data_IF_903677365350
#
_entry.id   IF_903677365350
#
_cell.length_a   1.000
_cell.length_b   1.000
_cell.length_c   1.000
_cell.angle_alpha   90.00
_cell.angle_beta   90.00
_cell.angle_gamma   90.00
#
_symmetry.space_group_name_H-M   'P 1'
#
loop_
_entity.id
_entity.type
_entity.pdbx_description
1 polymer ?
#
# COMPACT_ATOMS: atom_id res chain seq x y z
N UNK A 1 0.94 13.77 -34.75
CA UNK A 1 2.09 13.64 -34.09
C UNK A 1 2.14 14.49 -32.65
N UNK A 2 2.40 14.05 -31.98
CA UNK A 2 2.57 14.63 -30.68
C UNK A 2 3.67 14.46 -30.75
N UNK A 3 4.50 15.38 -30.39
CA UNK A 3 6.26 15.16 -29.99
C UNK A 3 6.43 14.24 -28.81
N UNK A 4 7.35 13.42 -28.89
CA UNK A 4 7.85 12.53 -27.78
C UNK A 4 7.92 13.27 -26.47
N UNK A 5 7.42 13.00 -25.38
CA UNK A 5 8.13 13.54 -23.80
C UNK A 5 9.36 14.10 -24.26
N UNK A 6 9.48 14.81 -23.54
CA UNK A 6 11.29 15.34 -23.23
C UNK A 6 12.03 14.26 -22.11
N UNK A 7 13.07 14.00 -22.25
CA UNK A 7 14.08 12.53 -21.46
C UNK A 7 13.13 13.65 -20.34
N UNK A 8 13.42 14.62 -19.51
CA UNK A 8 12.86 15.07 -17.92
C UNK A 8 11.12 14.47 -18.28
N UNK A 9 10.58 14.58 -18.62
CA UNK A 9 8.96 14.05 -18.65
C UNK A 9 8.91 13.22 -18.51
N UNK A 10 9.38 12.07 -19.26
CA UNK A 10 9.53 10.64 -19.28
C UNK A 10 10.11 10.02 -17.73
N UNK A 11 11.14 10.62 -17.22
CA UNK A 11 11.18 10.44 -15.79
C UNK A 11 10.36 10.53 -15.16
N UNK A 12 10.01 12.00 -14.96
CA UNK A 12 8.94 12.46 -14.41
C UNK A 12 7.65 10.96 -13.88
N UNK A 13 7.58 10.57 -15.25
CA UNK A 13 5.97 10.15 -15.61
C UNK A 13 7.02 8.92 -14.66
N UNK A 14 7.76 8.06 -14.96
CA UNK A 14 8.26 6.81 -14.60
C UNK A 14 7.87 6.85 -12.56
N UNK A 15 9.03 7.91 -12.29
CA UNK A 15 8.59 7.87 -10.58
C UNK A 15 6.94 8.54 -10.12
N UNK A 16 6.09 8.88 -10.79
CA UNK A 16 4.86 9.05 -10.54
C UNK A 16 4.17 7.37 -10.98
N UNK A 17 4.98 6.70 -11.32
CA UNK A 17 3.99 5.45 -11.67
C UNK A 17 4.66 4.64 -10.76
N UNK A 18 6.39 4.58 -10.18
CA UNK A 18 6.73 3.90 -9.48
C UNK A 18 6.10 3.89 -7.71
N UNK A 19 5.76 5.33 -7.55
CA UNK A 19 5.49 5.47 -6.46
C UNK A 19 3.45 5.18 -6.16
N UNK A 20 2.73 4.99 -7.35
CA UNK A 20 1.60 4.70 -7.24
C UNK A 20 1.62 3.59 -7.09
N UNK A 21 2.45 2.27 -8.12
CA UNK A 21 2.32 1.11 -8.10
C UNK A 21 2.90 0.17 -7.14
N UNK A 22 3.14 1.06 -5.87
CA UNK A 22 4.24 0.99 -4.51
C UNK A 22 3.24 1.79 -3.62
N UNK A 23 2.18 1.77 -3.65
CA UNK A 23 1.64 3.07 -2.61
C UNK A 23 2.14 3.84 -2.14
N UNK A 24 3.21 4.36 -1.98
CA UNK A 24 4.36 5.21 -1.64
C UNK A 24 3.43 6.71 -1.61
N UNK A 25 3.66 7.28 -1.28
CA UNK A 25 3.32 8.85 -0.30
C UNK A 25 4.24 9.77 -0.22
N UNK A 26 5.02 10.38 -1.53
CA UNK A 26 6.33 11.51 -0.67
C UNK A 26 6.10 12.36 0.27
N UNK A 27 6.78 12.90 0.90
CA UNK A 27 7.26 14.17 1.58
C UNK A 27 7.81 15.11 0.37
N UNK A 28 7.81 16.54 0.50
CA UNK A 28 8.34 17.64 0.31
C UNK A 28 10.38 17.21 0.57
N UNK A 29 10.88 17.56 -0.37
CA UNK A 29 12.25 17.21 -0.05
C UNK A 29 12.71 16.17 -0.96
N UNK A 30 14.51 15.64 -0.16
CA UNK A 30 14.74 14.27 -0.77
C UNK A 30 14.17 12.79 -0.48
N UNK A 31 14.35 12.18 -1.75
CA UNK A 31 13.95 10.71 -1.53
C UNK A 31 14.94 10.17 -2.01
N UNK A 32 14.94 8.85 -1.31
CA UNK A 32 16.03 7.77 -2.08
C UNK A 32 14.87 6.48 -2.15
N UNK A 33 14.44 5.86 -3.34
CA UNK A 33 14.46 4.55 -3.72
C UNK A 33 15.74 3.50 -3.78
N UNK A 34 15.65 2.81 -2.40
CA UNK A 34 16.58 1.79 -2.92
C UNK A 34 16.28 0.37 -4.07
N UNK A 35 17.21 0.42 -4.82
CA UNK A 35 16.89 -0.62 -6.31
C UNK A 35 18.31 -2.10 -5.59
N UNK A 36 17.95 -2.60 -4.52
CA UNK A 36 18.77 -3.47 -4.34
C UNK A 36 18.94 -4.95 -5.22
N UNK A 37 18.21 -5.23 -6.38
CA UNK A 37 17.82 -6.29 -7.26
C UNK A 37 18.83 -5.57 -8.27
N UNK A 38 19.06 -4.74 -8.69
CA UNK A 38 20.56 -4.33 -9.78
C UNK A 38 21.51 -3.46 -9.13
N UNK A 39 21.40 -3.48 -7.88
CA UNK A 39 22.67 -2.91 -7.27
C UNK A 39 22.54 -1.55 -7.54
N UNK A 40 21.45 -0.65 -7.65
CA UNK A 40 21.48 0.66 -7.79
C UNK A 40 20.35 1.30 -6.39
N UNK A 41 20.18 3.05 -7.08
CA UNK A 41 19.34 3.55 -6.00
C UNK A 41 19.02 4.74 -7.47
N UNK A 42 17.69 5.50 -6.88
CA UNK A 42 16.73 6.31 -7.78
C UNK A 42 17.19 7.53 -6.36
N UNK A 43 17.60 8.85 -6.83
CA UNK A 43 17.68 9.63 -6.06
C UNK A 43 17.10 11.32 -6.64
N UNK A 44 15.76 11.48 -5.81
CA UNK A 44 15.04 12.89 -6.16
C UNK A 44 14.48 13.50 -5.34
N UNK A 45 14.08 14.82 -5.72
CA UNK A 45 13.79 15.83 -5.20
C UNK A 45 12.39 16.33 -5.32
N UNK A 46 11.88 15.72 -4.21
CA UNK A 46 9.99 16.28 -4.24
C UNK A 46 9.77 17.34 -4.37
N UNK A 47 9.44 18.04 -5.27
CA UNK A 47 9.32 19.69 -5.23
C UNK A 47 7.47 19.46 -4.69
N UNK A 48 6.59 19.12 -5.31
CA UNK A 48 5.08 19.12 -5.27
C UNK A 48 4.51 17.59 -5.33
N UNK A 49 3.90 17.43 -3.99
CA UNK A 49 2.83 16.44 -3.61
C UNK A 49 1.76 16.86 -4.35
N UNK A 50 0.72 15.85 -4.71
CA UNK A 50 -0.03 15.92 -5.26
C UNK A 50 -1.38 15.12 -5.06
N UNK A 51 -2.28 15.25 -4.73
CA UNK A 51 -3.07 14.39 -4.48
C UNK A 51 -3.73 13.26 -5.70
N UNK A 52 -3.99 13.52 -6.61
CA UNK A 52 -3.90 12.80 -7.66
C UNK A 52 -2.94 11.84 -8.45
N UNK A 53 -1.23 11.57 -7.59
CA UNK A 53 -0.64 11.22 -7.78
C UNK A 53 0.39 11.73 -9.27
N UNK A 54 0.36 13.28 -9.00
CA UNK A 54 0.92 13.58 -10.16
C UNK A 54 1.79 14.82 -9.84
N UNK A 55 3.09 13.85 -8.94
CA UNK A 55 4.31 14.65 -8.08
C UNK A 55 4.93 14.98 -8.59
N UNK A 56 5.55 16.54 -8.40
CA UNK A 56 6.56 17.12 -9.69
C UNK A 56 8.24 16.81 -8.57
N UNK A 57 9.02 16.35 -9.26
CA UNK A 57 10.60 16.35 -8.99
C UNK A 57 11.33 17.48 -9.84
N UNK A 58 12.47 18.13 -9.01
CA UNK A 58 13.56 19.10 -9.36
C UNK A 58 14.48 18.34 -10.04
N UNK A 59 15.33 17.59 -9.45
CA UNK A 59 16.49 16.13 -9.49
C UNK A 59 16.27 15.12 -9.67
N UNK A 60 16.81 14.37 -10.28
CA UNK A 60 16.46 13.05 -11.01
C UNK A 60 17.74 12.49 -11.09
N UNK A 61 17.84 11.51 -10.51
CA UNK A 61 19.41 10.70 -10.97
C UNK A 61 19.74 9.05 -10.32
N UNK A 62 20.26 8.56 -10.62
CA UNK A 62 20.81 7.47 -10.55
C UNK A 62 22.58 7.08 -9.73
N UNK A 63 22.02 6.30 -8.73
CA UNK A 63 22.93 5.75 -7.56
C UNK A 63 23.65 4.62 -7.69
N UNK A 64 24.83 4.59 -8.33
CA UNK A 64 25.75 3.37 -8.36
C UNK A 64 26.03 2.84 -7.03
N UNK A 65 26.21 1.53 -7.05
CA UNK A 65 26.82 0.61 -5.97
C UNK A 65 28.45 1.13 -5.39
N UNK A 66 29.13 2.06 -6.12
CA UNK A 66 30.48 2.61 -5.59
C UNK A 66 30.24 4.02 -5.59
N UNK A 67 28.61 4.44 -5.54
CA UNK A 67 28.72 6.28 -4.71
C UNK A 67 28.87 7.22 -6.54
N UNK A 68 28.94 6.81 -6.97
CA UNK A 68 28.78 7.48 -8.01
C UNK A 68 27.30 7.58 -8.61
N UNK A 69 26.66 9.13 -9.29
CA UNK A 69 25.45 9.54 -9.13
C UNK A 69 25.32 9.89 -10.74
N UNK A 70 24.70 9.41 -11.38
CA UNK A 70 24.24 9.71 -12.50
C UNK A 70 22.97 10.46 -12.83
N UNK A 71 23.79 12.13 -12.72
CA UNK A 71 22.05 12.82 -13.07
C UNK A 71 21.72 12.92 -14.43
N UNK A 72 20.28 12.47 -14.52
CA UNK A 72 19.27 12.76 -15.67
C UNK A 72 19.36 11.46 -15.85
N UNK A 73 19.31 10.69 -15.75
CA UNK A 73 19.15 8.97 -16.38
C UNK A 73 18.28 8.74 -17.75
N UNK A 74 19.01 8.12 -18.66
CA UNK A 74 18.41 7.48 -19.54
C UNK A 74 16.81 6.71 -19.02
N UNK A 75 15.91 7.37 -19.90
CA UNK A 75 14.34 6.72 -19.34
C UNK A 75 14.28 5.60 -19.75
N UNK A 76 14.86 5.09 -20.58
CA UNK A 76 14.40 3.30 -20.96
C UNK A 76 15.14 2.48 -19.70
N UNK A 77 16.67 3.11 -19.41
CA UNK A 77 17.56 2.61 -18.33
C UNK A 77 16.72 2.56 -16.79
N UNK A 78 16.15 3.72 -16.96
CA UNK A 78 15.23 4.04 -15.38
C UNK A 78 14.24 2.73 -15.16
N UNK A 79 13.59 2.77 -16.30
CA UNK A 79 12.44 2.27 -16.18
C UNK A 79 12.87 0.47 -16.49
N UNK A 80 14.09 -0.12 -17.19
CA UNK A 80 14.45 -1.08 -16.48
C UNK A 80 14.77 -1.61 -15.21
N UNK A 81 15.44 -0.21 -14.59
CA UNK A 81 15.76 -0.75 -13.70
C UNK A 81 14.71 -0.87 -12.35
N UNK A 82 13.47 -0.04 -12.80
CA UNK A 82 12.53 0.02 -11.70
C UNK A 82 11.77 -1.19 -12.02
N UNK A 83 11.39 -1.66 -13.44
CA UNK A 83 10.83 -3.07 -13.76
C UNK A 83 11.22 -4.06 -12.88
N UNK A 84 12.66 -4.54 -13.49
CA UNK A 84 13.18 -5.61 -12.25
C UNK A 84 13.26 -4.99 -11.39
N UNK A 85 13.58 -4.40 -10.44
CA UNK A 85 13.15 -4.02 -8.97
C UNK A 85 11.69 -4.53 -7.85
N UNK A 86 10.70 -3.96 -9.40
CA UNK A 86 9.68 -4.46 -8.73
C UNK A 86 9.03 -6.03 -9.11
N UNK A 87 9.21 -6.54 -9.96
CA UNK A 87 9.30 -7.83 -10.24
C UNK A 87 10.19 -8.77 -9.56
N UNK A 88 11.70 -8.25 -8.67
CA UNK A 88 12.32 -9.14 -7.85
C UNK A 88 11.52 -9.34 -6.59
N UNK A 89 10.51 -7.98 -6.36
CA UNK A 89 9.57 -7.96 -4.71
C UNK A 89 8.66 -9.03 -4.92
N UNK A 90 8.01 -8.85 -6.25
CA UNK A 90 7.02 -9.73 -5.96
C UNK A 90 7.24 -11.93 -6.08
N UNK A 91 8.70 -11.98 -6.45
CA UNK A 91 9.13 -13.29 -6.34
C UNK A 91 8.73 -14.14 -7.39
N UNK A 92 8.73 -15.22 -7.90
CA UNK A 92 8.64 -15.91 -9.32
C UNK A 92 7.01 -16.65 -9.41
N UNK A 93 6.15 -15.66 -8.82
CA UNK A 93 4.56 -15.66 -8.86
C UNK A 93 4.58 -15.00 -10.38
N UNK A 94 4.08 -15.40 -11.62
CA UNK A 94 4.23 -15.35 -12.96
C UNK A 94 2.47 -14.49 -13.21
N UNK A 95 2.07 -13.42 -13.32
CA UNK A 95 1.32 -12.80 -14.05
C UNK A 95 1.59 -12.14 -15.04
N UNK A 96 1.56 -12.40 -16.37
CA UNK A 96 1.78 -11.93 -17.73
C UNK A 96 1.03 -10.41 -17.85
N UNK A 97 1.46 -9.29 -17.82
CA UNK A 97 0.78 -8.35 -18.41
C UNK A 97 0.32 -8.18 -19.78
N UNK A 98 -1.13 -7.97 -19.86
CA UNK A 98 -1.72 -8.08 -21.55
C UNK A 98 -1.50 -6.45 -21.39
N UNK A 99 -1.14 -6.07 -22.84
CA UNK A 99 -0.87 -4.67 -22.94
C UNK A 99 -2.60 -4.04 -22.90
N UNK A 100 -3.23 -3.22 -22.27
CA UNK A 100 -4.54 -2.96 -22.53
C UNK A 100 -4.86 -2.40 -23.74
N UNK A 101 -5.69 -2.47 -24.08
CA UNK A 101 -6.34 -1.33 -25.52
C UNK A 101 -5.94 0.07 -24.80
N UNK A 102 -5.26 0.97 -25.74
CA UNK A 102 -4.86 2.34 -25.26
C UNK A 102 -6.21 3.21 -26.00
N UNK A 103 -6.94 4.15 -25.16
CA UNK A 103 -8.06 4.52 -25.33
C UNK A 103 -8.04 5.52 -23.82
N UNK A 104 -7.08 6.64 -23.78
CA UNK A 104 -7.76 7.26 -22.97
C UNK A 104 -8.51 8.33 -23.22
N UNK A 105 -8.82 9.20 -22.79
CA UNK A 105 -9.07 10.78 -23.31
C UNK A 105 -8.38 11.26 -24.40
N UNK A 106 -8.79 11.89 -26.01
CA UNK A 106 -8.04 12.34 -27.03
C UNK A 106 -7.27 13.39 -27.01
N UNK A 107 -5.93 12.91 -27.09
CA UNK A 107 -5.56 13.99 -27.26
C UNK A 107 -5.57 15.46 -27.36
N UNK A 108 -6.42 15.85 -27.97
CA UNK A 108 -7.46 17.36 -28.48
C UNK A 108 -8.23 17.75 -27.26
N UNK A 109 -8.36 17.17 -26.47
CA UNK A 109 -9.63 17.37 -25.38
C UNK A 109 -9.19 18.64 -24.46
N UNK A 110 -9.93 18.73 -23.83
CA UNK A 110 -9.70 20.39 -22.89
C UNK A 110 -8.73 19.78 -21.88
N UNK A 111 -7.81 20.94 -21.75
CA UNK A 111 -6.62 20.85 -20.38
C UNK A 111 -7.85 20.95 -18.91
N UNK A 112 -8.69 21.52 -18.72
CA UNK A 112 -9.54 21.76 -17.93
C UNK A 112 -10.32 20.57 -17.71
N UNK A 113 -10.03 20.09 -16.66
CA UNK A 113 -10.72 19.04 -16.25
C UNK A 113 -12.12 18.81 -16.02
N UNK A 114 -12.57 20.12 -15.74
CA UNK A 114 -14.48 20.33 -16.10
C UNK A 114 -15.03 20.34 -17.20
N UNK A 115 -14.39 21.11 -18.17
CA UNK A 115 -14.28 21.25 -19.56
C UNK A 115 -14.22 19.48 -20.12
N UNK A 116 -13.50 19.05 -20.01
CA UNK A 116 -13.39 17.49 -20.28
C UNK A 116 -13.96 16.30 -19.91
N UNK A 117 -15.04 16.43 -18.98
CA UNK A 117 -16.51 16.06 -18.77
C UNK A 117 -16.88 15.27 -19.90
N UNK A 118 -17.47 16.20 -20.65
CA UNK A 118 -18.48 15.75 -21.89
C UNK A 118 -17.61 14.43 -22.75
N UNK A 119 -16.57 14.87 -23.26
CA UNK A 119 -15.62 14.29 -24.13
C UNK A 119 -15.43 13.08 -22.82
N UNK A 120 -15.18 12.81 -22.03
CA UNK A 120 -15.30 11.70 -20.86
C UNK A 120 -16.19 11.04 -20.84
N UNK A 121 -17.01 11.24 -21.27
CA UNK A 121 -18.63 10.68 -20.77
C UNK A 121 -19.15 9.63 -22.64
N UNK A 122 -18.24 10.49 -23.20
CA UNK A 122 -17.89 9.91 -25.03
C UNK A 122 -17.48 8.85 -24.78
N UNK A 123 -16.50 8.66 -24.27
CA UNK A 123 -15.10 7.78 -23.96
C UNK A 123 -15.56 6.82 -23.07
N UNK A 124 -16.31 7.05 -22.47
CA UNK A 124 -17.07 5.90 -21.15
C UNK A 124 -18.02 4.91 -21.92
N UNK A 125 -19.10 5.70 -22.92
CA UNK A 125 -20.07 5.33 -23.48
C UNK A 125 -19.38 3.60 -24.49
N UNK A 126 -18.68 4.38 -24.66
CA UNK A 126 -17.74 3.86 -26.18
C UNK A 126 -16.99 2.76 -25.43
N UNK A 127 -16.27 2.67 -24.48
CA UNK A 127 -15.79 1.19 -23.67
C UNK A 127 -16.51 0.54 -23.19
N UNK A 128 -17.91 0.95 -22.75
CA UNK A 128 -19.05 -0.17 -22.29
C UNK A 128 -19.58 -0.50 -23.05
N UNK A 129 -19.71 0.43 -24.32
CA UNK A 129 -20.90 -0.16 -25.62
C UNK A 129 -20.50 -1.38 -26.49
N UNK A 130 -18.78 -1.93 -26.65
CA UNK A 130 -18.28 -3.15 -27.39
C UNK A 130 -18.67 -4.15 -26.37
N UNK A 131 -19.56 -4.61 -25.91
CA UNK A 131 -19.97 -5.58 -24.85
C UNK A 131 -20.41 -7.07 -25.36
N UNK A 132 -19.72 -7.58 -25.54
CA UNK A 132 -19.26 -9.17 -26.02
C UNK A 132 -18.86 -10.18 -24.90
N UNK A 133 -17.80 -9.64 -23.94
CA UNK A 133 -17.50 -10.37 -22.85
C UNK A 133 -17.70 -9.25 -21.58
N UNK A 134 -17.55 -9.98 -20.47
CA UNK A 134 -17.46 -9.48 -18.82
C UNK A 134 -17.89 -8.05 -17.82
N UNK A 135 -19.12 -7.68 -18.21
CA UNK A 135 -19.06 -5.73 -17.89
C UNK A 135 -17.97 -5.44 -16.40
N UNK A 136 -17.61 -6.38 -15.61
CA UNK A 136 -16.75 -5.98 -14.40
C UNK A 136 -15.08 -5.60 -14.94
N UNK A 137 -14.58 -6.70 -15.79
CA UNK A 137 -13.09 -6.38 -16.49
C UNK A 137 -13.25 -4.54 -16.93
N UNK A 138 -14.33 -4.35 -18.28
CA UNK A 138 -14.28 -3.37 -18.78
C UNK A 138 -14.28 -2.45 -17.67
N UNK A 139 -15.30 -2.10 -16.76
CA UNK A 139 -15.70 -1.31 -16.46
C UNK A 139 -14.11 -0.76 -15.71
N UNK A 140 -13.57 -1.93 -14.83
CA UNK A 140 -12.35 -1.87 -14.39
C UNK A 140 -11.22 -0.90 -15.54
N UNK A 141 -11.06 -1.36 -16.84
CA UNK A 141 -10.43 -0.82 -18.11
C UNK A 141 -11.21 0.42 -18.51
N UNK A 142 -12.19 1.10 -18.42
CA UNK A 142 -12.95 1.95 -18.29
C UNK A 142 -12.40 3.00 -17.31
N UNK A 143 -12.18 2.79 -16.08
CA UNK A 143 -12.23 3.38 -14.80
C UNK A 143 -10.48 3.82 -15.05
N UNK A 144 -9.94 3.03 -15.13
CA UNK A 144 -8.10 3.25 -15.42
C UNK A 144 -8.06 4.31 -16.62
N UNK A 145 -8.44 4.19 -17.68
CA UNK A 145 -8.36 4.89 -19.17
C UNK A 145 -9.23 6.03 -18.97
N UNK A 146 -10.01 6.39 -18.27
CA UNK A 146 -10.88 7.40 -18.54
C UNK A 146 -10.89 8.60 -16.92
N UNK A 147 -10.88 7.96 -16.26
CA UNK A 147 -10.58 8.39 -14.89
C UNK A 147 -8.97 8.79 -14.55
N UNK A 148 -8.76 7.63 -14.36
CA UNK A 148 -7.36 7.70 -14.00
C UNK A 148 -6.46 8.30 -14.84
N UNK A 149 -6.30 8.04 -15.97
CA UNK A 149 -4.96 8.76 -16.60
C UNK A 149 -5.94 9.50 -17.43
N UNK A 150 -7.16 9.92 -17.27
CA UNK A 150 -7.27 11.04 -18.39
C UNK A 150 -7.92 12.49 -17.46
N UNK A 151 -9.22 12.18 -16.52
CA UNK A 151 -9.42 13.51 -15.99
C UNK A 151 -8.72 13.55 -15.05
N UNK A 152 -8.22 12.99 -14.09
CA UNK A 152 -7.89 13.41 -12.90
C UNK A 152 -5.92 13.95 -12.99
N UNK A 153 -5.31 13.60 -14.00
CA UNK A 153 -4.05 14.23 -14.53
C UNK A 153 -4.37 15.94 -14.79
N UNK A 154 -5.66 16.11 -15.67
CA UNK A 154 -5.64 17.52 -15.64
C UNK A 154 -6.08 18.09 -14.98
N UNK A 155 -6.32 17.40 -13.15
CA UNK A 155 -6.59 18.83 -11.95
C UNK A 155 -5.46 19.55 -11.64
N UNK A 156 -4.34 18.60 -12.43
CA UNK A 156 -2.85 18.41 -11.67
C UNK A 156 -2.11 19.96 -13.08
N UNK A 157 -3.00 20.04 -13.85
CA UNK A 157 -2.09 19.93 -15.08
C UNK A 157 -2.28 21.81 -14.90
N UNK A 158 -3.37 22.77 -14.22
CA UNK A 158 -2.95 23.89 -14.18
C UNK A 158 -1.83 24.82 -13.13
N UNK A 159 -1.79 25.96 -13.76
CA UNK A 159 -0.89 26.76 -13.25
C UNK A 159 -0.99 27.16 -11.58
N UNK A 160 0.19 26.78 -10.89
CA UNK A 160 0.54 27.53 -9.49
C UNK A 160 0.05 29.09 -9.49
N UNK A 161 -1.05 29.19 -8.71
CA UNK A 161 -1.61 30.93 -8.38
C UNK A 161 -2.93 31.19 -8.43
N UNK A 162 -4.14 31.02 -8.61
CA UNK A 162 -5.60 31.05 -8.55
C UNK A 162 -6.04 29.92 -7.86
N UNK A 163 -6.46 29.03 -7.98
CA UNK A 163 -7.31 28.06 -7.45
C UNK A 163 -6.05 26.66 -7.34
N UNK A 164 -6.57 26.10 -6.08
CA UNK A 164 -5.69 24.53 -5.29
C UNK A 164 -6.56 23.56 -6.15
N UNK A 165 -5.24 22.90 -6.23
CA UNK A 165 -6.25 21.20 -7.03
C UNK A 165 -7.19 20.46 -6.11
N UNK A 166 -7.16 20.80 -4.92
CA UNK A 166 -8.42 20.50 -3.93
C UNK A 166 -9.37 21.37 -4.49
N UNK A 167 -9.59 22.42 -4.49
CA UNK A 167 -11.06 23.23 -5.44
C UNK A 167 -11.19 22.29 -6.83
N UNK A 168 -10.26 22.66 -8.04
CA UNK A 168 -10.22 21.62 -9.08
C UNK A 168 -11.08 20.23 -8.75
N UNK A 169 -10.19 19.52 -7.81
CA UNK A 169 -10.72 18.30 -7.55
C UNK A 169 -12.35 18.48 -6.99
N UNK A 170 -12.57 19.31 -6.75
CA UNK A 170 -13.70 19.48 -5.81
C UNK A 170 -15.04 19.89 -6.97
N UNK A 171 -14.55 20.96 -8.49
CA UNK A 171 -15.27 20.92 -8.89
C UNK A 171 -15.55 19.80 -10.19
N UNK A 172 -14.35 19.55 -10.38
CA UNK A 172 -14.11 18.05 -11.27
C UNK A 172 -15.64 17.26 -10.08
N UNK A 173 -15.60 16.42 -8.86
CA UNK A 173 -16.66 15.66 -8.23
C UNK A 173 -18.08 16.60 -8.81
N UNK A 174 -18.41 17.41 -8.53
CA UNK A 174 -19.71 18.43 -9.02
C UNK A 174 -19.93 17.86 -9.93
N UNK A 175 -19.09 18.12 -11.35
CA UNK A 175 -19.47 17.87 -12.33
C UNK A 175 -19.97 16.64 -13.01
N UNK A 176 -19.09 15.82 -12.23
CA UNK A 176 -19.52 14.32 -12.67
C UNK A 176 -20.68 13.95 -11.50
N UNK A 177 -20.77 13.92 -10.42
CA UNK A 177 -22.10 14.32 -9.78
C UNK A 177 -23.62 14.60 -10.58
N UNK A 178 -23.43 15.52 -11.26
CA UNK A 178 -24.56 16.14 -12.33
C UNK A 178 -24.59 14.96 -13.53
N UNK A 179 -23.40 14.95 -14.39
CA UNK A 179 -23.64 13.72 -15.03
C UNK A 179 -24.08 12.45 -15.03
N UNK A 180 -23.54 12.10 -13.50
CA UNK A 180 -24.08 10.44 -13.15
C UNK A 180 -25.54 11.14 -13.43
N UNK A 181 -26.70 12.11 -12.41
CA UNK A 181 -27.66 12.14 -12.50
C UNK A 181 -28.58 12.19 -13.61
N UNK A 182 -28.08 13.44 -14.75
CA UNK A 182 -28.60 13.35 -15.63
C UNK A 182 -28.06 12.01 -16.75
N UNK A 183 -27.09 11.01 -16.26
CA UNK A 183 -27.52 9.68 -17.26
C UNK A 183 -28.60 8.71 -17.18
N UNK A 184 -28.72 8.57 -17.94
CA UNK A 184 -30.25 7.45 -17.75
C UNK A 184 -29.67 5.81 -16.98
N UNK A 185 -30.53 5.26 -15.88
CA UNK A 185 -29.94 4.30 -15.38
C UNK A 185 -29.45 3.14 -16.52
N UNK A 186 -27.94 2.45 -16.04
CA UNK A 186 -27.18 1.88 -16.96
C UNK A 186 -25.47 1.69 -16.81
N UNK A 187 -25.00 1.14 -16.98
CA UNK A 187 -23.76 1.13 -17.07
C UNK A 187 -22.88 1.91 -16.76
N UNK A 188 -22.91 3.14 -17.70
CA UNK A 188 -22.10 4.37 -17.30
C UNK A 188 -23.05 5.21 -16.16
N UNK A 189 -24.07 5.22 -15.52
CA UNK A 189 -24.65 6.18 -14.35
C UNK A 189 -24.03 5.12 -13.05
N UNK A 190 -23.51 3.96 -13.64
CA UNK A 190 -23.27 2.70 -12.39
C UNK A 190 -21.48 2.99 -12.40
N UNK A 191 -21.12 3.36 -13.54
CA UNK A 191 -19.48 3.56 -13.55
C UNK A 191 -19.16 4.70 -12.38
N UNK A 192 -20.17 6.08 -12.87
CA UNK A 192 -20.16 7.50 -12.55
C UNK A 192 -20.00 7.11 -10.76
N UNK A 193 -21.41 6.28 -10.86
CA UNK A 193 -21.11 6.14 -9.30
C UNK A 193 -20.62 5.87 -8.24
N UNK A 194 -19.86 4.59 -8.69
CA UNK A 194 -18.56 4.15 -8.51
C UNK A 194 -17.54 4.96 -7.95
N UNK A 195 -17.10 6.16 -9.27
CA UNK A 195 -16.41 6.49 -9.21
C UNK A 195 -16.48 7.72 -8.09
N UNK A 196 -17.40 7.93 -7.92
CA UNK A 196 -18.12 9.33 -6.95
C UNK A 196 -18.24 8.68 -5.42
N UNK A 197 -18.36 6.98 -4.99
CA UNK A 197 -18.48 6.45 -4.01
C UNK A 197 -17.49 5.61 -3.28
N UNK A 198 -16.73 5.31 -4.15
CA UNK A 198 -15.63 4.23 -4.06
C UNK A 198 -14.44 4.47 -3.42
N UNK A 199 -14.10 3.98 -1.89
CA UNK A 199 -12.81 4.39 -1.28
C UNK A 199 -11.41 4.22 -1.97
N UNK A 200 -11.28 3.29 -3.37
CA UNK A 200 -10.67 2.87 -4.14
C UNK A 200 -10.90 2.61 -5.41
N UNK A 201 -9.69 3.03 -6.56
CA UNK A 201 -9.86 2.61 -7.67
C UNK A 201 -8.96 1.90 -8.11
N UNK A 202 -9.81 1.00 -9.38
CA UNK A 202 -9.12 -0.09 -10.00
C UNK A 202 -7.89 0.73 -10.86
N UNK A 203 -6.60 0.00 -10.85
CA UNK A 203 -5.46 0.86 -11.39
C UNK A 203 -4.73 -0.45 -12.21
N UNK A 204 -4.66 -0.26 -13.60
CA UNK A 204 -3.40 -0.94 -14.43
C UNK A 204 -2.32 -0.73 -13.75
N UNK A 205 -1.12 -1.28 -13.25
CA UNK A 205 -0.27 -0.68 -12.55
C UNK A 205 0.68 -0.78 -13.79
N UNK A 206 1.75 0.25 -14.26
CA UNK A 206 2.38 0.02 -15.61
C UNK A 206 4.28 -0.52 -14.95
N UNK A 207 4.60 -0.39 -14.28
CA UNK A 207 6.37 -1.30 -13.97
C UNK A 207 5.56 -2.04 -13.38
N UNK A 208 4.86 -2.69 -12.25
CA UNK A 208 4.45 -3.49 -11.36
C UNK A 208 3.87 -4.90 -12.20
N UNK A 209 4.00 -6.08 -12.03
CA UNK A 209 3.51 -7.39 -12.85
C UNK A 209 2.44 -7.58 -12.36
N UNK A 210 2.03 -7.45 -11.74
CA UNK A 210 0.29 -7.62 -11.40
C UNK A 210 -0.93 -6.98 -12.16
N UNK A 211 -1.33 -7.43 -12.60
CA UNK A 211 -2.39 -7.06 -13.53
C UNK A 211 -3.43 -6.09 -13.25
N UNK A 212 -3.81 -5.94 -11.97
CA UNK A 212 -4.54 -5.24 -10.98
C UNK A 212 -4.19 -4.52 -10.04
N UNK A 213 -4.51 -3.44 -9.44
CA UNK A 213 -3.96 -2.93 -7.92
C UNK A 213 -5.16 -2.02 -7.59
N UNK A 214 -5.66 -1.63 -6.51
CA UNK A 214 -6.27 -0.80 -5.91
C UNK A 214 -5.38 0.58 -5.72
N UNK A 215 -5.91 1.59 -6.01
CA UNK A 215 -5.47 3.38 -5.60
C UNK A 215 -6.50 3.72 -4.86
N UNK A 216 -5.86 4.61 -4.10
CA UNK A 216 -6.55 5.33 -2.97
C UNK A 216 -7.19 6.05 -4.07
N UNK A 217 -8.62 6.53 -4.00
CA UNK A 217 -9.68 7.66 -4.55
C UNK A 217 -9.41 9.13 -4.62
N UNK A 218 -9.05 9.80 -4.78
CA UNK A 218 -8.84 11.41 -4.76
C UNK A 218 -9.93 12.15 -4.76
N UNK A 219 -11.34 11.34 -5.24
CA UNK A 219 -12.23 12.07 -5.54
C UNK A 219 -13.72 11.86 -4.06
N UNK A 220 -12.59 11.01 -3.31
CA UNK A 220 -13.31 10.67 -2.10
C UNK A 220 -12.82 11.17 -1.39
N UNK A 221 -12.88 11.95 -0.11
CA UNK A 221 -11.76 13.04 0.87
C UNK A 221 -12.10 11.87 2.13
N UNK A 222 -10.73 11.01 2.77
CA UNK A 222 -10.37 10.90 3.42
C UNK A 222 -10.27 11.17 5.13
N UNK A 223 -11.14 11.47 5.76
CA UNK A 223 -10.79 12.44 6.88
C UNK A 223 -9.72 11.86 7.93
N UNK A 224 -9.58 12.26 9.17
CA UNK A 224 -9.04 11.50 10.27
C UNK A 224 -9.51 10.36 10.47
N UNK A 225 -9.29 9.24 10.68
CA UNK A 225 -9.93 7.92 11.16
C UNK A 225 -9.34 7.95 12.31
N UNK A 226 -9.90 8.49 13.70
CA UNK A 226 -10.12 7.96 14.63
C UNK A 226 -10.47 6.38 15.07
N UNK A 227 -9.39 6.23 15.65
CA UNK A 227 -9.21 4.76 16.05
C UNK A 227 -8.52 4.53 17.61
N UNK A 228 -9.36 3.39 18.59
CA UNK A 228 -9.04 3.33 19.73
C UNK A 228 -7.64 2.38 19.47
N UNK A 229 -7.02 2.13 20.67
CA UNK A 229 -5.43 1.32 20.58
C UNK A 229 -6.15 0.12 20.61
N UNK A 230 -5.24 -0.82 19.66
CA UNK A 230 -5.50 -2.06 19.56
C UNK A 230 -5.72 -3.33 21.38
N UNK A 231 -6.24 -3.72 21.53
CA UNK A 231 -6.39 -4.53 22.78
C UNK A 231 -5.35 -5.66 23.40
N UNK A 232 -4.61 -5.51 24.41
CA UNK A 232 -2.98 -6.16 24.78
C UNK A 232 -3.99 -7.40 25.66
N UNK A 233 -4.74 -8.63 25.12
CA UNK A 233 -5.17 -9.48 25.62
C UNK A 233 -4.09 -9.91 27.05
N UNK A 234 -4.07 -10.09 28.55
CA UNK A 234 -2.92 -10.77 28.91
C UNK A 234 -2.50 -11.90 28.75
N UNK A 235 -3.56 -12.62 28.13
CA UNK A 235 -2.93 -14.20 27.84
C UNK A 235 -3.89 -14.61 26.73
N UNK A 236 -3.18 -15.71 25.72
CA UNK A 236 -3.41 -16.29 24.75
C UNK A 236 -2.97 -17.53 24.29
N UNK A 237 -4.13 -18.31 24.88
CA UNK A 237 -4.10 -19.81 24.96
C UNK A 237 -2.77 -20.04 26.28
N UNK A 238 -1.97 -20.54 26.03
CA UNK A 238 -0.38 -20.55 26.97
C UNK A 238 0.60 -19.58 26.70
N UNK A 239 0.36 -18.57 25.92
CA UNK A 239 1.41 -17.33 25.83
C UNK A 239 0.41 -16.36 27.16
N UNK A 240 1.31 -15.61 27.56
CA UNK A 240 0.97 -14.63 28.65
C UNK A 240 1.60 -13.17 27.49
N UNK A 241 0.77 -12.14 27.53
CA UNK A 241 1.37 -11.04 26.61
C UNK A 241 1.17 -9.72 27.75
N UNK A 242 2.40 -8.91 27.48
CA UNK A 242 2.63 -7.59 28.32
C UNK A 242 3.15 -6.71 27.24
N UNK A 243 3.03 -5.60 26.93
CA UNK A 243 3.75 -4.36 26.63
C UNK A 243 5.29 -4.31 27.29
N UNK A 244 5.91 -3.82 26.26
CA UNK A 244 7.37 -3.99 26.13
C UNK A 244 7.81 -2.87 26.95
N UNK A 245 8.89 -2.85 27.84
CA UNK A 245 9.69 -0.95 27.95
C UNK A 245 10.34 -0.79 26.77
N UNK A 246 10.69 0.66 26.70
CA UNK A 246 11.29 1.28 26.05
C UNK A 246 12.71 1.08 26.66
N UNK A 247 13.29 0.43 27.34
CA UNK A 247 14.83 0.17 28.08
C UNK A 247 14.63 -0.88 28.93
N UNK A 248 15.54 -1.61 29.74
CA UNK A 248 15.87 -2.28 29.95
C UNK A 248 16.23 -3.89 29.14
N UNK A 249 15.82 -4.97 29.92
CA UNK A 249 16.19 -6.07 29.82
C UNK A 249 15.01 -6.47 28.01
N UNK A 250 14.16 -5.73 27.95
CA UNK A 250 12.90 -5.78 26.91
C UNK A 250 13.70 -5.31 25.70
N UNK A 251 14.22 -4.14 25.71
CA UNK A 251 15.22 -3.53 24.64
C UNK A 251 16.13 -4.14 24.56
N UNK A 252 16.93 -4.95 24.95
CA UNK A 252 18.11 -6.44 25.23
C UNK A 252 18.15 -7.13 24.28
N UNK A 253 16.52 -7.77 24.30
CA UNK A 253 15.99 -8.86 24.00
C UNK A 253 15.46 -8.71 22.57
N UNK A 254 14.71 -7.38 22.44
CA UNK A 254 14.23 -7.18 20.86
C UNK A 254 15.30 -6.90 20.32
N UNK A 255 16.04 -6.09 20.76
CA UNK A 255 17.37 -5.66 19.82
C UNK A 255 18.02 -6.49 19.49
N UNK A 256 18.49 -7.71 19.66
CA UNK A 256 19.35 -8.63 20.29
C UNK A 256 18.38 -9.57 18.72
N UNK A 257 17.25 -9.57 19.21
CA UNK A 257 16.39 -10.01 17.74
C UNK A 257 16.58 -9.52 16.23
N UNK A 258 16.10 -8.41 16.35
CA UNK A 258 15.97 -7.40 15.02
C UNK A 258 17.37 -7.28 14.55
N UNK A 259 18.48 -8.07 15.26
CA UNK A 259 20.37 -7.92 14.78
C UNK A 259 20.01 -9.56 14.21
N UNK A 260 19.12 -10.35 14.40
CA UNK A 260 19.86 -11.59 13.94
C UNK A 260 19.45 -11.80 11.78
N UNK A 261 20.42 -12.43 11.14
CA UNK A 261 20.02 -12.38 10.17
C UNK A 261 18.27 -13.42 9.17
N UNK A 262 18.12 -13.82 9.93
CA UNK A 262 16.74 -14.27 9.78
C UNK A 262 15.41 -13.27 10.05
N UNK A 263 15.52 -12.52 11.01
CA UNK A 263 14.70 -11.15 11.33
C UNK A 263 15.23 -9.96 10.46
N UNK A 264 16.25 -10.04 10.30
CA UNK A 264 16.81 -8.83 9.03
C UNK A 264 15.99 -8.86 8.21
N UNK A 265 15.97 -10.14 7.14
CA UNK A 265 15.47 -10.30 5.92
C UNK A 265 14.21 -9.65 5.80
N UNK A 266 13.24 -10.55 6.58
CA UNK A 266 11.91 -10.42 6.96
C UNK A 266 11.05 -8.78 7.42
N UNK A 267 11.79 -8.31 9.04
CA UNK A 267 11.47 -7.35 9.15
C UNK A 267 11.96 -6.25 9.43
N UNK A 268 13.39 -6.29 8.78
CA UNK A 268 14.03 -5.16 8.33
C UNK A 268 14.40 -4.07 8.81
N UNK A 269 14.67 -4.38 10.28
CA UNK A 269 14.48 -3.31 11.38
C UNK A 269 15.70 -3.62 12.52
N UNK A 270 17.21 -3.61 11.99
CA UNK A 270 18.36 -3.95 12.90
C UNK A 270 18.60 -2.52 13.44
N UNK A 271 18.01 -1.78 13.56
CA UNK A 271 18.26 -0.17 14.45
C UNK A 271 19.24 -0.32 15.58
N UNK A 272 19.72 0.59 16.05
CA UNK A 272 20.37 1.08 17.53
C UNK A 272 19.47 0.79 18.35
N UNK A 273 19.82 0.52 19.62
CA UNK A 273 19.00 0.44 20.65
C UNK A 273 18.75 1.97 20.60
N UNK A 274 18.96 2.63 20.67
CA UNK A 274 18.52 4.32 21.37
C UNK A 274 17.18 4.35 19.95
N UNK A 275 17.08 3.92 19.01
CA UNK A 275 15.94 3.67 17.91
C UNK A 275 15.14 3.16 18.21
N UNK A 276 15.01 1.64 18.85
CA UNK A 276 13.84 0.71 19.19
C UNK A 276 13.35 1.51 20.58
N UNK A 277 14.01 2.08 21.81
CA UNK A 277 14.03 2.75 22.70
C UNK A 277 12.84 3.56 22.21
N UNK A 278 12.80 4.77 21.34
CA UNK A 278 12.89 5.66 20.37
C UNK A 278 10.72 5.16 20.15
N UNK A 279 11.21 4.41 19.48
CA UNK A 279 10.20 3.16 18.53
C UNK A 279 8.92 2.61 19.95
N UNK A 280 9.15 2.22 20.75
CA UNK A 280 8.54 1.46 21.33
C UNK A 280 8.49 2.63 22.51
N UNK A 281 8.74 3.64 22.82
CA UNK A 281 8.40 5.21 24.02
C UNK A 281 7.10 5.30 22.66
N UNK A 282 7.15 5.39 21.64
CA UNK A 282 6.09 5.99 20.39
C UNK A 282 4.81 4.88 20.27
N UNK A 283 4.63 3.81 20.83
CA UNK A 283 3.83 3.15 21.09
C UNK A 283 2.63 3.24 21.93
N UNK A 284 2.40 4.33 22.78
CA UNK A 284 2.38 5.45 23.89
C UNK A 284 0.20 5.20 23.23
N UNK A 285 -0.27 5.39 24.65
CA UNK A 285 -1.88 5.90 23.70
C UNK A 285 -1.93 6.66 22.65
N UNK A 286 -2.96 6.04 22.04
CA UNK A 286 -3.69 6.81 20.87
C UNK A 286 -2.46 6.57 19.64
N UNK A 287 -1.79 5.93 19.42
CA UNK A 287 -0.96 5.08 18.55
C UNK A 287 -1.68 4.72 17.58
N UNK A 288 -2.60 3.88 17.78
CA UNK A 288 -3.20 2.98 17.40
C UNK A 288 -2.23 1.37 16.82
N UNK A 289 -1.19 1.36 18.15
CA UNK A 289 -0.32 0.34 17.92
C UNK A 289 0.51 0.06 19.39
N UNK A 290 0.44 -1.32 19.56
CA UNK A 290 0.77 -2.00 21.03
C UNK A 290 2.15 -2.77 20.79
N UNK A 291 3.37 -2.41 21.02
CA UNK A 291 4.71 -3.13 20.91
C UNK A 291 4.27 -4.43 22.45
N UNK A 292 4.14 -5.14 21.93
CA UNK A 292 4.00 -6.75 22.70
C UNK A 292 5.01 -7.92 22.94
N UNK A 293 5.75 -7.79 23.74
CA UNK A 293 6.31 -9.72 24.46
C UNK A 293 5.91 -10.30 25.19
N UNK A 294 6.16 -11.89 24.30
CA UNK A 294 5.75 -12.56 24.82
C UNK A 294 6.22 -14.04 25.73
N UNK A 295 5.75 -14.25 26.35
CA UNK A 295 6.07 -15.38 27.26
C UNK A 295 5.50 -16.45 27.15
N UNK A 296 6.54 -18.00 26.99
CA UNK A 296 5.17 -19.26 26.88
C UNK A 296 5.28 -19.51 28.29
N UNK A 297 3.88 -19.79 29.01
CA UNK A 297 3.94 -20.07 30.38
C UNK A 297 4.40 -22.02 30.66
N UNK A 298 4.82 -22.37 29.54
CA UNK A 298 5.22 -23.88 30.26
C UNK A 298 6.47 -23.93 30.14
N UNK A 299 7.21 -22.71 29.98
CA UNK A 299 8.36 -22.69 30.17
C UNK A 299 9.16 -21.21 30.21
N UNK A 300 8.78 -21.06 32.27
CA UNK A 300 8.25 -19.67 32.62
C UNK A 300 10.34 -19.18 32.74
N UNK A 301 11.39 -19.77 32.69
CA UNK A 301 12.64 -19.59 32.98
C UNK A 301 13.32 -19.37 31.11
N UNK A 302 12.74 -19.53 30.64
CA UNK A 302 12.99 -19.15 29.05
C UNK A 302 13.17 -17.82 29.09
N UNK A 303 12.17 -17.00 29.30
CA UNK A 303 12.35 -15.42 29.29
C UNK A 303 11.33 -15.48 27.87
N UNK A 304 11.29 -14.30 27.08
CA UNK A 304 10.31 -14.01 26.11
C UNK A 304 10.39 -14.80 25.04
N UNK A 305 9.70 -15.16 24.43
CA UNK A 305 9.49 -16.21 23.07
C UNK A 305 9.04 -15.60 21.79
N UNK A 306 8.72 -14.25 21.99
CA UNK A 306 8.36 -13.78 20.93
C UNK A 306 8.27 -12.05 20.95
N UNK A 307 7.82 -11.62 19.76
CA UNK A 307 7.91 -9.82 20.14
C UNK A 307 6.44 -9.94 18.95
N UNK A 308 5.26 -8.99 19.17
CA UNK A 308 4.46 -8.23 18.48
C UNK A 308 4.57 -7.09 18.31
N UNK A 309 3.95 -6.88 16.93
CA UNK A 309 3.11 -5.12 17.11
C UNK A 309 1.67 -5.73 16.69
N UNK A 310 0.59 -5.25 17.53
CA UNK A 310 -0.70 -5.09 17.49
C UNK A 310 -1.18 -3.80 17.39
N UNK A 311 -1.69 -3.77 16.05
CA UNK A 311 -2.31 -2.90 15.29
C UNK A 311 -3.43 -2.17 14.72
N UNK A 312 -3.77 -0.78 14.63
CA UNK A 312 -5.05 -0.85 14.05
C UNK A 312 -4.46 -0.46 12.12
N UNK A 313 -5.05 -1.06 11.06
CA UNK A 313 -4.32 -1.43 10.04
C UNK A 313 -4.84 -0.44 8.96
N UNK A 314 -5.67 0.68 9.36
CA UNK A 314 -6.47 1.99 8.59
C UNK A 314 -5.26 2.99 9.04
N UNK A 315 -4.29 2.86 9.61
CA UNK A 315 -3.48 4.05 10.38
C UNK A 315 -2.11 3.40 9.58
N UNK A 316 -2.08 2.47 9.01
CA UNK A 316 -0.84 1.58 8.10
C UNK A 316 -0.66 2.17 6.71
N UNK A 317 0.36 1.62 6.39
CA UNK A 317 0.85 1.95 5.12
C UNK A 317 -0.29 0.65 4.15
N UNK A 318 -0.57 0.00 4.25
CA UNK A 318 -1.20 -1.22 3.81
C UNK A 318 -2.68 -0.53 3.35
N UNK A 319 -3.08 0.52 4.30
CA UNK A 319 -4.39 0.67 4.10
C UNK A 319 -4.49 1.80 2.79
N UNK A 320 -3.78 1.91 1.95
CA UNK A 320 -3.76 2.34 0.96
C UNK A 320 -4.21 1.80 -0.21
N UNK A 321 -3.51 0.73 -0.30
CA UNK A 321 -3.77 -0.38 -1.41
C UNK A 321 -4.89 -1.38 -1.06
N UNK A 322 -5.12 -1.85 0.31
CA UNK A 322 -6.07 -2.83 0.89
C UNK A 322 -7.08 -2.22 1.89
N UNK A 323 -8.28 -2.30 1.46
CA UNK A 323 -10.00 -1.94 2.07
C UNK A 323 -9.57 -2.31 3.38
N UNK A 324 -8.71 -1.79 4.54
CA UNK A 324 -8.67 -2.18 5.91
C UNK A 324 -10.17 -1.15 6.65
N UNK A 325 -10.87 -1.63 7.43
CA UNK A 325 -11.56 -0.95 8.24
C UNK A 325 -11.07 -0.22 10.02
N UNK A 326 -11.44 0.53 10.60
CA UNK A 326 -11.08 0.79 11.61
C UNK A 326 -11.23 0.01 12.91
N UNK A 327 -11.85 -0.77 12.66
CA UNK A 327 -12.67 -2.05 13.59
C UNK A 327 -11.63 -3.34 12.91
N UNK A 328 -10.73 -3.42 12.24
CA UNK A 328 -9.62 -4.52 11.94
C UNK A 328 -8.50 -4.28 12.72
N UNK A 329 -8.09 -5.60 13.04
CA UNK A 329 -6.82 -5.41 13.74
C UNK A 329 -5.88 -6.11 13.34
N UNK A 330 -4.47 -5.73 13.52
CA UNK A 330 -3.24 -6.36 12.54
C UNK A 330 -1.80 -6.87 13.47
N UNK A 331 -1.48 -7.89 13.27
CA UNK A 331 -0.52 -8.28 13.96
C UNK A 331 0.85 -8.40 13.15
N UNK A 332 1.78 -8.13 13.39
CA UNK A 332 3.10 -7.98 12.96
C UNK A 332 3.43 -9.36 14.32
N UNK A 333 4.67 -9.95 14.11
CA UNK A 333 5.33 -10.92 14.29
C UNK A 333 6.97 -11.29 14.37
N UNK A 334 7.51 -11.15 15.34
CA UNK A 334 8.64 -11.73 15.14
C UNK A 334 9.09 -13.09 16.82
N UNK A 335 9.58 -14.15 16.01
CA UNK A 335 9.63 -15.07 16.87
C UNK A 335 11.22 -15.13 17.54
N UNK A 336 11.49 -15.33 18.30
CA UNK A 336 12.91 -15.38 19.24
C UNK A 336 13.67 -16.34 18.66
N UNK A 337 15.03 -16.78 18.88
CA UNK A 337 15.36 -17.28 18.55
C UNK A 337 15.00 -18.93 19.19
N UNK A 338 15.11 -19.39 20.38
CA UNK A 338 14.66 -20.50 21.30
C UNK A 338 13.67 -20.89 21.08
N UNK A 339 13.11 -20.72 20.23
CA UNK A 339 11.68 -21.11 19.99
C UNK A 339 11.86 -22.45 19.39
N UNK A 340 10.39 -23.52 20.03
CA UNK A 340 10.45 -24.34 19.17
C UNK A 340 9.84 -24.98 18.44
N UNK A 341 10.05 -25.20 17.31
CA UNK A 341 9.17 -26.02 16.12
C UNK A 341 7.24 -25.65 16.28
N UNK A 342 6.96 -24.72 15.39
CA UNK A 342 5.63 -24.45 15.60
C UNK A 342 4.74 -23.79 16.79
N UNK A 343 6.22 -23.13 17.45
CA UNK A 343 5.37 -21.87 17.74
C UNK A 343 4.89 -20.73 17.34
N UNK A 344 5.42 -20.85 16.29
CA UNK A 344 5.01 -19.48 15.80
C UNK A 344 2.91 -19.39 15.17
N UNK A 345 2.83 -20.88 14.52
CA UNK A 345 1.44 -20.72 14.22
C UNK A 345 0.47 -21.06 15.37
N UNK A 346 1.04 -21.52 16.47
CA UNK A 346 0.48 -21.76 17.61
C UNK A 346 0.02 -20.72 18.31
N UNK A 347 1.56 -19.71 18.11
CA UNK A 347 0.88 -18.24 18.99
C UNK A 347 0.01 -17.36 17.83
N UNK A 348 0.18 -17.29 16.80
CA UNK A 348 -0.69 -16.20 16.30
C UNK A 348 -1.83 -16.75 15.75
N UNK A 349 -2.29 -18.09 15.87
CA UNK A 349 -3.68 -18.98 16.22
C UNK A 349 -4.14 -17.85 17.46
N UNK A 350 -3.87 -18.37 18.58
CA UNK A 350 -3.89 -18.23 20.02
C UNK A 350 -4.13 -16.59 20.32
N UNK A 351 -3.34 -16.09 19.55
CA UNK A 351 -3.25 -13.81 19.67
C UNK A 351 -4.34 -13.80 18.86
N UNK A 352 -4.79 -14.07 18.13
CA UNK A 352 -5.94 -14.17 16.65
C UNK A 352 -7.32 -13.99 17.59
N UNK A 353 -7.11 -15.11 18.24
CA UNK A 353 -8.60 -15.75 18.81
C UNK A 353 -8.85 -14.46 20.50
N UNK A 354 -8.23 -14.45 20.83
CA UNK A 354 -7.72 -13.32 21.79
C UNK A 354 -7.73 -12.12 21.23
N UNK A 355 -7.41 -11.51 20.83
CA UNK A 355 -8.22 -10.34 20.03
C UNK A 355 -9.36 -10.47 19.64
N UNK A 356 -9.99 -11.42 18.92
CA UNK A 356 -11.31 -11.49 18.22
C UNK A 356 -12.35 -11.36 19.55
N UNK A 357 -11.78 -12.21 20.78
CA UNK A 357 -12.45 -11.69 21.81
C UNK A 357 -12.49 -10.92 22.82
N UNK A 358 -11.31 -10.32 22.85
CA UNK A 358 -11.48 -8.81 23.55
C UNK A 358 -11.99 -8.05 22.34
N UNK A 359 -12.31 -7.61 21.17
CA UNK A 359 -12.66 -6.57 20.46
C UNK A 359 -13.86 -7.39 19.93
N UNK A 360 -14.96 -7.27 20.57
CA UNK A 360 -16.26 -7.18 19.95
C UNK A 360 -16.42 -7.26 18.79
N UNK A 361 -16.24 -5.72 18.40
CA UNK A 361 -16.80 -5.29 17.09
C UNK A 361 -15.71 -5.81 15.71
N UNK A 362 -15.13 -6.38 16.70
CA UNK A 362 -13.29 -6.39 15.55
C UNK A 362 -13.82 -7.33 14.23
N UNK A 363 -13.93 -7.21 13.51
CA UNK A 363 -14.71 -8.68 11.63
C UNK A 363 -13.42 -9.50 11.52
N UNK A 364 -12.22 -8.97 11.77
CA UNK A 364 -11.11 -9.86 11.17
C UNK A 364 -9.83 -9.53 12.11
N UNK A 365 -8.92 -10.30 12.06
CA UNK A 365 -7.27 -9.86 12.53
C UNK A 365 -6.73 -10.26 10.89
N UNK A 366 -5.79 -9.15 11.15
CA UNK A 366 -4.89 -9.24 9.53
C UNK A 366 -3.39 -9.56 9.44
N UNK A 367 -3.06 -9.54 8.54
CA UNK A 367 -1.20 -9.20 8.56
C UNK A 367 -1.17 -8.97 7.30
N UNK A 368 0.51 -8.60 6.79
CA UNK A 368 1.35 -8.62 5.29
C UNK A 368 2.43 -8.82 5.59
N UNK A 369 2.61 -10.70 5.82
CA UNK A 369 4.26 -10.98 5.47
C UNK A 369 4.35 -10.43 4.25
N UNK A 370 5.61 -10.52 3.81
CA UNK A 370 6.32 -10.48 2.82
C UNK A 370 5.94 -12.21 1.77
N UNK A 371 5.77 -12.14 0.85
CA UNK A 371 5.17 -12.87 -0.28
C UNK A 371 6.16 -14.54 -0.17
N UNK A 372 7.66 -13.75 0.02
CA UNK A 372 8.82 -14.53 -0.56
C UNK A 372 8.87 -15.58 1.25
N UNK A 373 8.10 -14.87 2.25
CA UNK A 373 8.45 -15.50 3.55
C UNK A 373 7.88 -16.87 3.91
N UNK A 374 8.07 -18.11 3.10
CA UNK A 374 7.16 -19.34 2.88
C UNK A 374 7.24 -19.72 4.61
N UNK A 375 7.99 -19.36 5.62
CA UNK A 375 7.86 -19.52 7.12
C UNK A 375 6.80 -19.21 7.70
N UNK A 376 6.83 -17.68 7.31
CA UNK A 376 5.81 -16.82 8.13
C UNK A 376 4.34 -17.34 7.37
N UNK A 377 3.88 -17.52 5.97
CA UNK A 377 3.03 -17.56 5.57
C UNK A 377 2.66 -18.87 6.08
N UNK A 378 3.68 -20.43 6.03
CA UNK A 378 3.17 -21.34 6.70
C UNK A 378 2.96 -21.65 7.98
N UNK A 379 3.04 -20.33 8.88
CA UNK A 379 2.99 -20.22 10.40
C UNK A 379 1.37 -19.44 10.57
N UNK A 380 1.66 -18.46 9.59
CA UNK A 380 0.19 -17.84 9.33
C UNK A 380 -1.25 -18.97 9.02
N UNK A 381 -0.64 -19.81 7.68
CA UNK A 381 -1.60 -21.02 7.48
C UNK A 381 -2.04 -21.98 8.93
N UNK A 382 -1.26 -22.01 9.33
CA UNK A 382 -0.98 -22.64 10.80
C UNK A 382 -2.22 -22.51 11.53
N UNK A 383 -2.05 -20.87 11.68
CA UNK A 383 -2.79 -19.85 13.25
C UNK A 383 -4.20 -20.03 12.07
N UNK A 384 -4.54 -20.66 11.16
CA UNK A 384 -6.17 -20.81 10.81
C UNK A 384 -6.54 -19.12 9.50
N UNK A 385 -5.33 -18.56 9.76
CA UNK A 385 -5.45 -17.44 8.34
C UNK A 385 -5.39 -17.80 7.04
N UNK A 386 -6.01 -17.31 6.39
CA UNK A 386 -6.47 -17.42 4.92
C UNK A 386 -5.60 -16.32 3.63
N UNK A 387 -4.86 -16.50 2.70
CA UNK A 387 -5.00 -15.40 1.57
C UNK A 387 -5.74 -14.97 1.47
N UNK A 388 -5.91 -13.37 1.61
CA UNK A 388 -7.02 -12.42 0.50
C UNK A 388 -6.13 -11.99 -0.66
N UNK A 389 -5.09 -11.26 -0.49
CA UNK A 389 -4.62 -10.66 -1.60
C UNK A 389 -2.64 -10.36 -1.72
N UNK A 390 -2.28 -10.26 -2.66
CA UNK A 390 -1.04 -9.40 -2.97
C UNK A 390 -0.92 -8.04 -3.31
N UNK A 391 -0.64 -7.36 -2.34
CA UNK A 391 -0.52 -6.00 -2.26
C UNK A 391 1.13 -5.22 -2.44
N UNK A 392 1.11 -4.29 -3.74
CA UNK A 392 2.88 -3.53 -3.59
C UNK A 392 2.69 -3.27 -2.55
N UNK A 393 4.17 -2.82 -1.44
CA UNK A 393 4.58 -1.97 -0.39
C UNK A 393 5.35 -1.24 -1.01
N UNK A 394 6.16 -0.31 -0.09
CA UNK A 394 7.30 0.31 -0.95
C UNK A 394 8.35 -0.55 -0.73
N UNK A 395 8.78 -1.46 0.19
CA UNK A 395 9.67 -2.42 0.75
C UNK A 395 9.68 -3.80 0.51
N UNK A 396 8.34 -4.31 -0.25
CA UNK A 396 8.17 -5.24 -0.35
C UNK A 396 6.46 -5.97 -1.16
N UNK A 397 6.83 -7.02 -1.46
CA UNK A 397 5.08 -7.70 -2.17
C UNK A 397 4.88 -8.09 -0.69
N UNK A 398 3.50 -7.76 -0.51
CA UNK A 398 2.67 -7.95 1.27
C UNK A 398 1.50 -8.78 0.78
N UNK A 399 2.02 -10.41 0.95
CA UNK A 399 1.23 -11.10 0.86
C UNK A 399 -0.35 -10.70 2.07
N UNK A 400 -1.30 -10.55 1.78
CA UNK A 400 -2.21 -10.39 2.76
C UNK A 400 -3.03 -11.21 3.60
N UNK A 401 -2.91 -11.75 5.16
CA UNK A 401 -3.19 -13.09 5.22
C UNK A 401 -4.68 -12.72 6.06
N UNK A 402 -5.41 -13.14 6.43
CA UNK A 402 -6.53 -12.77 7.31
C UNK A 402 -6.89 -13.93 7.86
N UNK A 403 -7.83 -13.90 9.24
CA UNK A 403 -8.28 -14.50 9.87
C UNK A 403 -9.94 -13.99 10.53
N UNK A 404 -11.01 -14.21 9.77
CA UNK A 404 -12.01 -13.58 9.61
C UNK A 404 -12.77 -14.45 11.19
N UNK A 405 -13.22 -13.20 12.25
CA UNK A 405 -14.19 -13.69 12.94
C UNK A 405 -15.36 -14.77 12.40
N UNK A 406 -15.12 -15.93 12.90
CA UNK A 406 -16.81 -16.98 12.55
C UNK A 406 -17.66 -16.47 12.87
N UNK A 407 -18.63 -16.08 12.22
CA UNK A 407 -19.77 -15.78 12.84
C UNK A 407 -20.41 -17.50 13.81
N UNK A 408 -21.52 -16.67 14.64
CA UNK A 408 -21.51 -17.71 15.75
C UNK A 408 -22.19 -18.82 15.15
N UNK A 409 -22.27 -19.75 15.88
CA UNK A 409 -23.03 -21.08 15.49
C UNK A 409 -24.33 -21.11 16.01
#
# INVERSE_FOLDING_TARGET
MLTPPSAGEAQQALLRDLLRDTHAEPVPGPMLVPLPSVGMSVVADVAEVSPVGTHRFARIALGTSDGGLEPDPDPDELAAALTTELAARSGPTGATRAAPPGAGLPGDAPRDPVAAVGPALGALRQHLAHATNGAAARARDACAAVLLDGLLPRVAAGAPGAETERARLDALTGRLVGARDDEAPGPVRDALGSWLSDPYLPRRPVLHPSAWQRVRNPLVPVGPVAVADPPVPERAGRFRLRRATPGGPDLDTLAGWMRRPEVIRFFGQPWPDRRWARELAGHGPGSGTAAVLVDDTTDPGAGPVAYLELYRPVRHALARGFPAGPDDLGVHVCVGAAHRRGTGGALLGAVADALLAAEPGCPRVLAEPDARNDAALGAFRRGGFTHAETVALPHKDAAIVVRERRAGA
#
